data_IF_533915930608
#
_entry.id   IF_533915930608
#
_cell.length_a   1.000
_cell.length_b   1.000
_cell.length_c   1.000
_cell.angle_alpha   90.00
_cell.angle_beta   90.00
_cell.angle_gamma   90.00
#
_symmetry.space_group_name_H-M   'P 1'
#
loop_
_entity.id
_entity.type
_entity.pdbx_description
1 polymer ?
#
# COMPACT_ATOMS: atom_id res chain seq x y z
N UNK A 1 14.20 -11.95 -5.32
CA UNK A 1 13.20 -10.78 -4.63
C UNK A 1 12.72 -11.06 -3.43
N UNK A 2 13.08 -10.03 -2.62
CA UNK A 2 12.30 -9.55 -1.61
C UNK A 2 10.95 -9.09 -1.62
N UNK A 3 10.18 -9.13 -0.57
CA UNK A 3 8.77 -8.99 -0.93
C UNK A 3 8.49 -7.44 -1.33
N UNK A 4 9.08 -6.72 -0.99
CA UNK A 4 9.19 -5.38 -1.13
C UNK A 4 9.37 -5.17 -2.97
N UNK A 5 10.12 -6.11 -3.67
CA UNK A 5 10.73 -6.27 -5.20
C UNK A 5 9.55 -6.76 -5.86
N UNK A 6 8.61 -8.12 -5.09
CA UNK A 6 8.04 -8.34 -6.30
C UNK A 6 6.57 -7.70 -6.16
N UNK A 7 6.41 -6.61 -4.97
CA UNK A 7 5.12 -5.99 -4.64
C UNK A 7 5.67 -4.60 -5.90
N UNK A 8 6.71 -4.29 -5.71
CA UNK A 8 7.51 -3.20 -7.20
C UNK A 8 6.91 -3.67 -8.36
N UNK A 9 7.26 -4.86 -8.79
CA UNK A 9 7.39 -5.50 -10.20
C UNK A 9 6.31 -6.05 -10.31
N UNK A 10 5.29 -6.42 -9.75
CA UNK A 10 3.69 -6.40 -9.53
C UNK A 10 3.02 -5.61 -10.43
N UNK A 11 3.07 -4.40 -9.65
CA UNK A 11 2.73 -2.71 -10.25
C UNK A 11 3.00 -1.79 -11.38
N UNK A 12 4.02 -2.37 -11.99
CA UNK A 12 5.19 -1.88 -12.61
C UNK A 12 4.35 -1.79 -14.44
N UNK A 13 3.36 -2.39 -14.27
CA UNK A 13 2.61 -2.63 -15.42
C UNK A 13 0.88 -1.88 -15.20
N UNK A 14 0.90 -1.70 -13.82
CA UNK A 14 -0.39 -1.02 -13.56
C UNK A 14 -1.08 0.89 -13.80
N UNK A 15 -1.88 0.62 -13.98
CA UNK A 15 -2.55 1.97 -14.57
C UNK A 15 -2.92 3.46 -13.04
N UNK A 16 -1.65 3.91 -13.20
CA UNK A 16 -1.63 5.13 -12.37
C UNK A 16 -3.08 5.47 -11.74
N UNK A 17 -3.55 5.75 -10.55
CA UNK A 17 -4.38 5.73 -10.23
C UNK A 17 -6.05 5.14 -10.03
N UNK A 18 -5.69 4.15 -10.78
CA UNK A 18 -6.28 2.33 -10.59
C UNK A 18 -6.66 1.87 -9.40
N UNK A 19 -7.92 1.30 -8.39
CA UNK A 19 -8.23 1.37 -7.33
C UNK A 19 -8.10 -0.62 -7.20
N UNK A 20 -8.01 -0.97 -6.00
CA UNK A 20 -7.88 -1.73 -5.70
C UNK A 20 -8.31 -2.49 -4.14
N UNK A 21 -8.75 -3.26 -3.93
CA UNK A 21 -9.28 -3.68 -2.46
C UNK A 21 -7.85 -4.84 -2.36
N UNK A 22 -7.90 -4.87 -1.17
CA UNK A 22 -7.03 -6.02 -0.76
C UNK A 22 -6.84 -7.43 -1.03
N UNK A 23 -7.88 -8.18 -1.50
CA UNK A 23 -8.07 -9.60 -1.86
C UNK A 23 -7.32 -9.23 -3.40
N UNK A 24 -7.01 -8.28 -4.57
CA UNK A 24 -6.72 -8.13 -5.18
C UNK A 24 -5.45 -8.05 -5.34
N UNK A 25 -5.17 -7.16 -4.58
CA UNK A 25 -3.32 -6.93 -4.69
C UNK A 25 -2.48 -8.02 -3.92
N UNK A 26 -3.21 -8.54 -3.19
CA UNK A 26 -2.87 -10.32 -2.75
C UNK A 26 -2.69 -10.79 -3.76
N UNK A 27 -4.10 -11.50 -4.87
CA UNK A 27 -3.91 -12.42 -5.91
C UNK A 27 -3.12 -11.86 -6.82
N UNK A 28 -2.77 -10.38 -7.03
CA UNK A 28 -2.04 -9.85 -8.36
C UNK A 28 -0.39 -10.78 -8.05
N UNK A 29 -0.09 -10.02 -6.93
CA UNK A 29 1.16 -10.28 -6.26
C UNK A 29 1.38 -11.90 -6.24
N UNK A 30 0.55 -12.88 -5.55
CA UNK A 30 0.47 -14.44 -5.39
C UNK A 30 0.61 -14.90 -6.90
N UNK A 31 -0.21 -14.27 -7.88
CA UNK A 31 -0.12 -14.75 -8.97
C UNK A 31 1.06 -14.78 -10.15
N UNK A 32 1.70 -13.28 -9.83
CA UNK A 32 2.62 -13.09 -10.22
C UNK A 32 4.44 -13.98 -9.74
N UNK A 33 4.23 -14.39 -9.02
CA UNK A 33 5.31 -14.90 -8.35
C UNK A 33 5.58 -15.64 -6.69
N UNK A 34 3.88 -16.26 -6.88
CA UNK A 34 3.60 -17.42 -6.09
C UNK A 34 4.03 -17.43 -4.59
N UNK A 35 3.89 -16.25 -4.28
CA UNK A 35 3.89 -15.95 -2.54
C UNK A 35 3.17 -16.20 -1.97
N UNK A 36 3.23 -16.44 -0.15
CA UNK A 36 2.08 -16.67 0.43
C UNK A 36 1.56 -15.39 0.93
N UNK A 37 0.36 -15.56 0.82
CA UNK A 37 -0.53 -14.40 0.91
C UNK A 37 -0.42 -13.69 2.45
N UNK A 38 -0.22 -13.85 3.42
CA UNK A 38 -0.11 -13.25 4.14
C UNK A 38 1.08 -12.29 4.50
N UNK A 39 2.33 -12.95 3.66
CA UNK A 39 3.67 -11.64 3.80
C UNK A 39 3.17 -10.25 3.03
N UNK A 40 1.86 -10.38 2.33
CA UNK A 40 1.52 -9.21 1.53
C UNK A 40 1.19 -8.63 2.48
N UNK A 41 1.45 -7.09 3.17
CA UNK A 41 0.85 -6.08 3.83
C UNK A 41 0.55 -4.87 2.83
N UNK A 42 -0.59 -4.90 2.32
CA UNK A 42 -0.93 -3.61 1.36
C UNK A 42 -0.77 -2.22 1.97
N UNK A 43 -1.59 -2.24 3.26
CA UNK A 43 -1.01 -0.86 4.31
C UNK A 43 0.47 -0.81 4.08
N UNK A 44 1.34 -1.50 4.54
CA UNK A 44 2.64 -1.20 4.77
C UNK A 44 3.27 -0.35 3.64
N UNK A 45 2.57 -0.11 2.06
CA UNK A 45 3.22 0.81 1.11
C UNK A 45 2.13 1.72 0.69
N UNK A 46 1.56 2.29 1.78
CA UNK A 46 0.85 3.61 1.75
C UNK A 46 1.57 4.84 1.85
N UNK A 47 1.50 5.84 1.49
CA UNK A 47 1.84 7.00 1.37
C UNK A 47 1.55 7.78 2.80
N UNK A 48 -0.30 8.02 3.11
CA UNK A 48 -0.82 8.48 4.32
C UNK A 48 -1.24 7.52 5.35
N UNK A 49 -0.66 6.28 5.26
CA UNK A 49 -0.85 5.42 6.31
C UNK A 49 0.36 4.90 7.47
N UNK A 50 0.69 5.25 8.54
CA UNK A 50 1.95 4.83 8.80
C UNK A 50 1.31 4.18 10.46
N UNK A 51 2.19 3.52 11.04
CA UNK A 51 2.48 2.93 12.58
C UNK A 51 3.82 3.22 13.16
N UNK A 52 4.03 3.15 14.53
CA UNK A 52 5.17 2.43 15.49
C UNK A 52 6.15 1.74 14.64
N UNK A 53 5.29 0.55 14.01
CA UNK A 53 6.13 -0.51 13.52
C UNK A 53 7.06 -0.35 12.30
N UNK A 54 6.13 0.23 11.11
CA UNK A 54 6.56 1.23 9.90
C UNK A 54 7.73 1.44 10.16
N UNK A 55 7.58 2.94 11.09
CA UNK A 55 8.84 3.75 11.32
C UNK A 55 9.94 2.92 11.80
N UNK A 56 9.76 2.13 12.31
CA UNK A 56 11.09 1.30 12.79
C UNK A 56 11.91 0.20 12.06
N UNK A 57 11.30 0.13 10.63
CA UNK A 57 11.78 -0.43 9.33
C UNK A 57 12.15 0.40 8.22
N UNK A 58 13.16 0.49 7.79
CA UNK A 58 13.52 1.68 6.89
C UNK A 58 13.61 1.32 5.45
N UNK A 59 13.47 -0.07 5.56
CA UNK A 59 12.50 -0.64 4.01
C UNK A 59 11.21 -0.47 3.62
N UNK A 60 10.76 -0.30 4.82
CA UNK A 60 8.80 0.04 4.70
C UNK A 60 8.79 1.55 4.80
N UNK A 61 9.87 2.39 5.25
CA UNK A 61 9.77 3.47 4.71
C UNK A 61 10.08 4.33 3.64
N UNK A 62 10.65 3.43 2.85
CA UNK A 62 11.58 4.18 1.36
C UNK A 62 10.45 3.58 0.72
N UNK A 63 10.31 2.65 0.27
CA UNK A 63 9.12 2.11 -0.39
C UNK A 63 7.62 2.28 -0.40
N UNK A 64 7.13 3.22 -0.86
CA UNK A 64 5.63 3.91 -1.08
C UNK A 64 5.15 3.84 -2.38
N UNK A 65 4.07 3.34 -2.91
CA UNK A 65 2.65 3.32 -3.83
C UNK A 65 1.69 3.19 -4.13
N UNK A 66 0.91 3.10 -2.57
CA UNK A 66 -0.22 3.12 -2.56
C UNK A 66 -0.34 4.64 -1.42
N UNK A 67 -1.91 4.62 -1.75
CA UNK A 67 -2.77 5.73 -1.18
C UNK A 67 -3.78 4.60 -0.10
N UNK A 68 -3.74 4.86 0.76
CA UNK A 68 -5.40 3.99 1.94
C UNK A 68 -6.58 5.07 1.80
N UNK A 69 -7.23 4.40 1.00
CA UNK A 69 -8.57 5.45 0.77
C UNK A 69 -9.48 4.84 1.89
N UNK A 70 -9.83 3.61 2.14
CA UNK A 70 -10.57 3.29 2.87
C UNK A 70 -10.21 1.85 3.77
N UNK A 71 -10.93 1.15 4.52
CA UNK A 71 -10.66 0.04 4.89
C UNK A 71 -10.32 -1.13 3.78
N UNK A 72 -8.95 -2.02 3.52
CA UNK A 72 -8.98 -2.74 2.72
C UNK A 72 -9.22 -2.05 1.27
N UNK A 73 -8.94 -0.75 0.62
CA UNK A 73 -9.28 0.08 -0.59
C UNK A 73 -7.97 1.05 -0.39
N UNK A 74 -7.50 0.65 -1.57
CA UNK A 74 -6.44 1.29 -2.03
C UNK A 74 -6.12 1.90 -3.30
N UNK A 75 -5.48 3.20 -3.24
CA UNK A 75 -4.95 3.41 -4.98
C UNK A 75 -3.68 3.63 -5.20
N UNK A 76 -3.52 3.15 -6.66
CA UNK A 76 -1.89 3.09 -6.79
C UNK A 76 -1.49 4.22 -7.31
N UNK A 77 -0.67 5.23 -6.92
CA UNK A 77 0.07 6.11 -7.12
C UNK A 77 1.51 6.05 -7.51
N UNK A 78 1.77 4.91 -7.99
CA UNK A 78 3.85 4.60 -8.51
C UNK A 78 4.49 5.19 -7.30
N UNK A 79 6.07 4.81 -7.30
CA UNK A 79 6.81 4.95 -6.63
C UNK A 79 7.20 6.56 -7.00
N UNK A 80 7.92 7.05 -5.71
CA UNK A 80 7.85 8.79 -5.66
C UNK A 80 7.22 9.55 -5.95
N UNK A 81 5.81 9.09 -5.94
CA UNK A 81 4.77 9.99 -5.70
C UNK A 81 4.90 11.32 -4.98
N UNK A 82 4.91 12.31 -5.31
CA UNK A 82 5.08 14.04 -4.50
C UNK A 82 3.73 13.85 -3.47
N UNK A 83 3.62 12.86 -2.76
CA UNK A 83 1.79 12.95 -1.74
C UNK A 83 2.50 13.99 -0.81
N UNK A 84 1.64 14.83 -0.90
CA UNK A 84 1.35 16.17 -0.14
C UNK A 84 0.04 15.91 1.22
N UNK A 85 -0.90 14.85 0.53
CA UNK A 85 -2.01 14.57 1.91
C UNK A 85 -1.69 14.74 3.45
N UNK A 86 -2.87 13.99 4.13
CA UNK A 86 -2.93 13.84 5.43
C UNK A 86 -2.34 12.46 5.51
N UNK A 87 -1.00 12.40 6.65
CA UNK A 87 -0.93 10.98 7.37
C UNK A 87 -1.38 10.53 8.59
N UNK A 88 -2.13 9.30 8.13
CA UNK A 88 -2.78 8.56 9.42
C UNK A 88 -2.37 7.97 10.11
N UNK A 89 -1.76 8.05 11.69
CA UNK A 89 -1.30 6.95 12.13
C UNK A 89 -1.82 5.74 13.39
N UNK A 90 -3.21 5.95 13.11
CA UNK A 90 -4.28 4.94 13.46
C UNK A 90 -5.63 4.89 13.23
N UNK A 91 -5.73 4.39 12.06
CA UNK A 91 -7.22 4.24 11.13
C UNK A 91 -8.45 3.67 11.55
N UNK A 92 -8.19 3.55 13.06
CA UNK A 92 -8.93 2.79 13.88
C UNK A 92 -9.55 3.60 14.91
N UNK A 93 -9.03 4.74 15.38
CA UNK A 93 -9.29 5.45 16.13
C UNK A 93 -9.66 7.24 15.71
N UNK A 94 -9.17 7.44 14.23
CA UNK A 94 -9.86 8.53 13.84
C UNK A 94 -9.85 8.22 11.90
N UNK A 95 -11.39 7.36 12.25
CA UNK A 95 -12.03 7.23 10.58
C UNK A 95 -11.99 8.78 9.97
N UNK A 96 -11.53 9.06 8.88
CA UNK A 96 -11.29 10.06 8.05
C UNK A 96 -13.26 10.04 7.77
N UNK A 97 -13.95 11.23 8.20
CA UNK A 97 -15.25 10.86 7.44
C UNK A 97 -15.35 11.35 6.10
N UNK A 98 -15.75 10.21 5.86
CA UNK A 98 -16.06 10.19 4.28
C UNK A 98 -16.91 10.86 4.09
N UNK A 99 -16.57 12.35 3.23
CA UNK A 99 -17.04 13.61 2.83
C UNK A 99 -17.64 12.84 1.45
N UNK A 100 -19.41 12.96 1.47
CA UNK A 100 -19.98 12.37 0.40
C UNK A 100 -20.09 13.49 -0.78
#
# INVERSE_FOLDING_TARGET
MTIIEKVRDTFADCELGAIYVTSEIIAMVKAKHGVNEGSIIPSDYCYNLTNKGKLADASLEKFKILEWLARGKYKYLGENYPYTGVVISNPRKNPIKQVL
#
